data_IF_226380293283
#
_entry.id   IF_226380293283
#
_cell.length_a   1.000
_cell.length_b   1.000
_cell.length_c   1.000
_cell.angle_alpha   90.00
_cell.angle_beta   90.00
_cell.angle_gamma   90.00
#
_symmetry.space_group_name_H-M   'P 1'
#
loop_
_entity.id
_entity.type
_entity.pdbx_description
1 polymer ?
#
# COMPACT_ATOMS: atom_id res chain seq x y z
N UNK A 1 -14.17 -16.88 23.67
CA UNK A 1 -13.23 -15.97 24.66
C UNK A 1 -12.45 -15.41 23.38
N UNK A 2 -11.27 -16.13 22.83
CA UNK A 2 -10.39 -14.91 21.64
C UNK A 2 -10.93 -14.25 20.64
N UNK A 3 -11.63 -14.40 20.34
CA UNK A 3 -12.31 -13.56 19.17
C UNK A 3 -12.64 -12.25 19.61
N UNK A 4 -13.31 -11.77 20.57
CA UNK A 4 -13.26 -10.38 21.06
C UNK A 4 -11.64 -9.38 21.22
N UNK A 5 -10.81 -10.17 21.67
CA UNK A 5 -9.55 -9.87 21.77
C UNK A 5 -8.94 -9.41 20.55
N UNK A 6 -9.16 -9.49 18.91
CA UNK A 6 -8.74 -9.14 18.20
C UNK A 6 -9.34 -7.77 18.05
N UNK A 7 -10.48 -7.62 17.95
CA UNK A 7 -11.39 -6.02 17.79
C UNK A 7 -10.89 -5.47 18.75
N UNK A 8 -10.58 -6.13 19.65
CA UNK A 8 -9.84 -4.49 20.47
C UNK A 8 -8.81 -4.12 20.13
N UNK A 9 -7.56 -4.77 20.17
CA UNK A 9 -6.21 -3.87 19.47
C UNK A 9 -6.58 -3.29 18.12
N UNK A 10 -7.40 -3.87 17.12
CA UNK A 10 -7.30 -3.15 15.87
C UNK A 10 -8.50 -1.74 16.59
N UNK A 11 -9.33 -1.88 16.95
CA UNK A 11 -10.04 -0.63 17.32
C UNK A 11 -8.90 0.57 18.26
N UNK A 12 -7.96 0.02 19.30
CA UNK A 12 -7.35 0.82 20.42
C UNK A 12 -6.16 1.74 19.30
N UNK A 13 -5.75 0.61 18.33
CA UNK A 13 -4.84 1.32 17.58
C UNK A 13 -5.34 2.40 16.49
N UNK A 14 -6.53 1.99 15.43
CA UNK A 14 -7.44 2.66 14.94
C UNK A 14 -7.57 4.01 15.66
N UNK A 15 -7.79 4.42 16.99
CA UNK A 15 -8.28 5.34 17.62
C UNK A 15 -6.77 6.03 17.54
N UNK A 16 -5.90 5.44 18.34
CA UNK A 16 -4.62 6.05 18.31
C UNK A 16 -3.89 6.63 17.45
N UNK A 17 -4.46 6.21 16.16
CA UNK A 17 -3.67 6.67 15.13
C UNK A 17 -4.81 8.11 14.21
N UNK A 18 -5.85 7.82 14.37
CA UNK A 18 -6.70 8.56 13.94
C UNK A 18 -6.62 10.06 15.42
N UNK A 19 -6.27 9.76 16.98
CA UNK A 19 -5.83 10.73 17.33
C UNK A 19 -4.54 11.43 16.99
N UNK A 20 -3.46 10.93 17.08
CA UNK A 20 -2.57 11.16 16.47
C UNK A 20 -2.15 12.30 15.14
N UNK A 21 -2.91 11.71 14.12
CA UNK A 21 -3.35 12.61 12.75
C UNK A 21 -3.91 13.76 13.18
N UNK A 22 -5.43 13.77 13.75
CA UNK A 22 -6.50 14.85 14.16
C UNK A 22 -5.54 15.97 15.06
N UNK A 23 -4.23 15.74 15.73
CA UNK A 23 -3.91 16.63 17.38
C UNK A 23 -2.65 16.96 16.26
N UNK A 24 -1.89 16.69 15.15
CA UNK A 24 -0.85 17.08 14.63
C UNK A 24 -1.34 18.08 13.36
N UNK A 25 -0.95 19.52 13.37
CA UNK A 25 -0.75 19.93 12.27
C UNK A 25 0.12 20.11 10.91
N UNK A 26 1.70 19.39 11.54
CA UNK A 26 2.51 18.45 11.10
C UNK A 26 2.79 17.24 11.49
N UNK A 27 2.69 16.22 10.67
CA UNK A 27 2.75 14.97 10.85
C UNK A 27 4.57 14.47 10.82
N UNK A 28 4.79 15.37 10.74
CA UNK A 28 7.15 15.58 10.52
C UNK A 28 6.98 14.89 9.63
N UNK A 29 6.77 14.14 8.26
CA UNK A 29 6.58 13.66 7.74
C UNK A 29 7.44 14.38 6.02
N UNK A 30 8.83 14.01 5.43
CA UNK A 30 10.00 14.73 5.10
C UNK A 30 9.08 14.79 3.52
N UNK A 31 8.59 14.46 3.11
CA UNK A 31 7.64 14.63 1.52
C UNK A 31 6.13 15.70 1.93
N UNK A 32 5.40 15.79 2.86
CA UNK A 32 4.30 15.89 3.28
C UNK A 32 3.74 17.16 2.53
N UNK A 33 4.67 18.33 2.43
CA UNK A 33 4.13 19.51 2.08
C UNK A 33 4.35 19.31 0.94
N UNK A 34 5.22 18.81 -0.02
CA UNK A 34 5.44 18.59 -1.32
C UNK A 34 3.97 17.56 -1.82
N UNK A 35 3.57 16.70 -1.58
CA UNK A 35 2.36 16.37 -1.82
C UNK A 35 1.04 16.94 -1.68
N UNK A 36 1.24 18.12 -0.78
CA UNK A 36 0.03 18.86 -0.28
C UNK A 36 0.03 19.77 -1.66
N UNK A 37 1.29 20.06 -1.87
CA UNK A 37 1.45 21.31 -2.95
C UNK A 37 1.21 20.75 -3.97
N UNK A 38 1.77 19.32 -4.62
CA UNK A 38 1.65 19.43 -5.78
C UNK A 38 0.16 18.53 -6.30
N UNK A 39 -0.46 17.68 -5.26
CA UNK A 39 -1.81 17.56 -4.96
C UNK A 39 -2.71 18.90 -5.43
N UNK A 40 -2.55 20.06 -4.97
CA UNK A 40 -3.54 21.17 -5.23
C UNK A 40 -3.47 21.85 -5.99
N UNK A 41 -1.82 22.17 -6.80
CA UNK A 41 -1.57 22.24 -7.92
C UNK A 41 -2.07 22.09 -9.26
N UNK A 42 -2.22 20.24 -9.05
CA UNK A 42 -3.06 19.26 -9.89
C UNK A 42 -4.25 19.79 -9.56
N UNK A 43 -5.13 20.01 -8.71
CA UNK A 43 -6.35 19.87 -8.58
C UNK A 43 -6.70 21.46 -9.24
N UNK A 44 -6.33 22.42 -9.18
CA UNK A 44 -6.68 23.76 -9.74
C UNK A 44 -5.63 23.61 -11.38
N UNK A 45 -5.19 23.10 -11.84
CA UNK A 45 -4.89 22.61 -12.84
C UNK A 45 -6.10 22.39 -13.96
N UNK A 46 -6.81 21.15 -12.95
CA UNK A 46 -7.76 20.47 -13.69
C UNK A 46 -9.11 21.02 -13.75
N UNK A 47 -9.57 21.75 -12.59
CA UNK A 47 -10.55 22.27 -12.15
C UNK A 47 -10.98 23.47 -12.78
N UNK A 48 -10.09 24.31 -12.39
CA UNK A 48 -10.07 25.90 -12.37
C UNK A 48 -9.39 26.26 -13.93
N UNK A 49 -8.39 25.02 -14.58
CA UNK A 49 -7.43 26.27 -15.93
C UNK A 49 -6.58 27.13 -14.94
N UNK A 50 -6.35 27.27 -13.73
CA UNK A 50 -5.45 28.20 -12.95
C UNK A 50 -3.71 27.13 -13.27
N UNK A 51 -2.73 27.61 -13.72
CA UNK A 51 -1.49 27.07 -13.23
C UNK A 51 -1.12 26.33 -14.74
N UNK A 52 -1.93 26.48 -15.87
CA UNK A 52 -1.82 26.20 -17.21
C UNK A 52 -0.67 26.63 -18.09
N UNK A 53 -0.25 28.15 -17.87
CA UNK A 53 1.10 29.01 -18.37
C UNK A 53 1.94 28.08 -17.78
N UNK A 54 2.32 27.71 -16.38
CA UNK A 54 2.82 27.99 -15.62
C UNK A 54 3.78 26.32 -15.13
N UNK A 55 2.62 25.41 -15.55
CA UNK A 55 3.31 23.63 -15.10
C UNK A 55 2.27 23.48 -16.55
N UNK A 56 3.03 22.15 -16.75
CA UNK A 56 2.51 21.03 -17.87
C UNK A 56 2.66 19.53 -17.39
N UNK A 57 1.40 19.06 -17.29
CA UNK A 57 1.37 17.87 -16.72
C UNK A 57 2.19 16.19 -18.01
N UNK A 58 3.09 15.84 -17.16
CA UNK A 58 3.39 15.07 -18.28
C UNK A 58 2.71 13.84 -18.47
N UNK A 59 3.05 13.38 -19.71
CA UNK A 59 2.39 12.13 -20.85
C UNK A 59 2.19 11.09 -20.22
N UNK A 60 2.62 10.52 -19.13
CA UNK A 60 2.93 9.59 -17.97
C UNK A 60 2.45 10.15 -16.39
N UNK A 61 2.17 8.81 -16.16
CA UNK A 61 1.74 8.92 -14.58
C UNK A 61 3.58 8.73 -14.12
N UNK A 62 3.90 9.21 -13.24
CA UNK A 62 4.94 8.85 -12.44
C UNK A 62 4.76 7.88 -11.45
N UNK A 63 5.34 6.92 -10.84
CA UNK A 63 5.03 5.75 -10.34
C UNK A 63 4.28 6.55 -8.75
N UNK A 64 5.39 7.66 -8.15
CA UNK A 64 5.06 8.24 -6.78
C UNK A 64 3.68 8.85 -7.11
N UNK A 65 2.97 8.90 -8.04
CA UNK A 65 2.04 9.86 -8.73
C UNK A 65 0.66 9.75 -7.49
N UNK A 66 0.66 8.87 -7.19
CA UNK A 66 -0.35 7.88 -6.56
C UNK A 66 -0.93 9.04 -5.19
N UNK A 67 -0.49 9.46 -4.31
CA UNK A 67 -0.67 10.27 -2.81
C UNK A 67 -1.03 11.32 -3.90
N UNK A 68 -0.50 12.63 -4.95
CA UNK A 68 -0.71 13.86 -5.79
C UNK A 68 -2.26 13.80 -6.50
N UNK A 69 -2.79 12.83 -6.98
CA UNK A 69 -3.56 12.58 -7.73
C UNK A 69 -4.96 11.93 -6.62
N UNK A 70 -4.61 11.03 -5.88
CA UNK A 70 -5.48 11.22 -4.26
C UNK A 70 -5.73 12.66 -3.81
N UNK A 71 -4.56 13.66 -3.29
CA UNK A 71 -5.14 14.83 -2.60
C UNK A 71 -6.02 15.67 -3.35
N UNK A 72 -5.44 15.56 -4.95
CA UNK A 72 -6.17 16.58 -6.04
C UNK A 72 -7.70 15.75 -5.99
N UNK A 73 -8.06 14.80 -6.31
CA UNK A 73 -9.20 14.05 -6.38
C UNK A 73 -9.72 14.51 -4.97
N UNK A 74 -9.68 14.36 -3.68
CA UNK A 74 -10.11 14.70 -2.49
C UNK A 74 -10.53 16.23 -2.34
N UNK A 75 -9.55 16.98 -2.68
CA UNK A 75 -9.38 18.15 -2.70
C UNK A 75 -10.66 19.02 -3.28
N UNK A 76 -11.32 18.63 -4.20
CA UNK A 76 -12.92 18.96 -4.36
C UNK A 76 -13.68 19.59 -3.47
N UNK A 77 -13.97 18.33 -2.20
CA UNK A 77 -14.21 18.28 -1.28
C UNK A 77 -13.92 18.54 -0.28
N UNK A 78 -12.73 18.56 0.10
CA UNK A 78 -12.04 18.85 1.71
C UNK A 78 -10.75 19.90 1.49
N UNK A 79 -10.15 20.70 2.29
CA UNK A 79 -8.69 21.33 2.58
C UNK A 79 -7.98 20.22 2.01
N UNK A 80 -6.67 20.61 1.13
CA UNK A 80 -5.87 19.72 0.70
C UNK A 80 -5.00 19.00 1.62
N UNK A 81 -4.64 19.86 2.85
CA UNK A 81 -4.22 19.26 4.02
C UNK A 81 -4.83 18.12 4.58
N UNK A 82 -6.39 18.50 4.65
CA UNK A 82 -7.36 17.11 5.37
C UNK A 82 -7.30 15.95 4.59
N UNK A 83 -6.89 16.19 3.00
CA UNK A 83 -6.73 15.11 2.08
C UNK A 83 -5.85 14.41 2.66
N UNK A 84 -4.35 14.76 2.57
CA UNK A 84 -3.17 14.26 2.82
C UNK A 84 -3.28 13.22 4.01
N UNK A 85 -3.98 13.89 5.48
CA UNK A 85 -4.30 13.50 6.47
C UNK A 85 -5.09 12.56 6.68
N UNK A 86 -5.66 12.37 5.26
CA UNK A 86 -7.04 11.42 5.58
C UNK A 86 -5.93 9.83 4.34
N UNK A 87 -5.24 10.49 3.54
CA UNK A 87 -4.45 9.60 2.57
C UNK A 87 -3.76 8.61 3.98
N UNK A 88 -3.04 9.21 4.67
CA UNK A 88 -1.54 8.93 5.85
C UNK A 88 -2.79 8.28 6.49
N UNK A 89 -3.61 8.35 6.86
CA UNK A 89 -4.75 7.41 7.94
C UNK A 89 -5.20 5.93 7.45
N UNK A 90 -5.90 6.07 5.89
CA UNK A 90 -6.30 5.42 5.07
C UNK A 90 -4.54 4.24 4.67
N UNK A 91 -3.69 4.76 4.31
CA UNK A 91 -2.42 3.93 4.31
C UNK A 91 -1.76 3.07 5.29
N UNK A 92 -1.64 4.03 6.35
CA UNK A 92 -1.56 4.29 7.86
C UNK A 92 -2.37 2.23 8.36
N UNK A 93 -3.78 2.61 8.20
CA UNK A 93 -4.50 1.12 8.43
C UNK A 93 -4.44 0.49 7.91
N UNK A 94 -3.85 0.34 6.43
CA UNK A 94 -4.15 -0.60 5.64
C UNK A 94 -2.56 -1.03 5.99
N UNK A 95 -1.68 -0.78 6.35
CA UNK A 95 -0.08 -1.49 6.30
C UNK A 95 -0.34 -2.04 7.63
N UNK A 96 -1.02 -1.82 8.90
CA UNK A 96 -1.06 -2.21 10.28
C UNK A 96 -2.20 -3.73 10.31
N UNK A 97 -2.96 -3.12 9.18
CA UNK A 97 -4.07 -4.56 8.79
C UNK A 97 -3.39 -5.63 8.64
N UNK A 98 -2.72 -5.03 7.11
CA UNK A 98 -1.91 -6.18 6.02
C UNK A 98 -0.82 -7.38 6.88
N UNK A 99 -0.16 -6.40 7.67
CA UNK A 99 1.05 -6.95 8.39
C UNK A 99 0.42 -7.91 9.69
N UNK A 100 -0.73 -7.09 10.45
CA UNK A 100 -1.17 -7.98 11.38
C UNK A 100 -1.86 -9.59 11.22
N UNK A 101 -2.71 -9.21 9.91
CA UNK A 101 -3.31 -10.24 8.81
C UNK A 101 -2.58 -11.42 8.75
N UNK A 102 -1.47 -10.46 7.78
CA UNK A 102 -0.04 -11.80 7.69
C UNK A 102 0.17 -12.53 8.78
N UNK A 103 0.77 -11.85 9.43
CA UNK A 103 1.46 -12.74 10.93
C UNK A 103 -0.12 -13.33 11.67
N UNK A 104 -1.26 -13.12 11.76
CA UNK A 104 -2.38 -14.19 12.21
C UNK A 104 -2.81 -15.38 11.33
N UNK A 105 -1.38 -15.67 10.12
CA UNK A 105 -1.73 -16.94 9.40
C UNK A 105 -1.00 -17.93 10.04
N UNK A 106 0.48 -16.74 10.39
CA UNK A 106 1.59 -18.52 10.99
C UNK A 106 1.44 -18.11 12.45
N UNK A 107 0.52 -17.14 13.19
CA UNK A 107 0.55 -17.15 14.65
C UNK A 107 -0.50 -16.97 15.16
N UNK A 108 -2.19 -17.46 14.91
CA UNK A 108 -3.00 -17.23 15.15
C UNK A 108 -3.65 -16.47 16.66
N UNK A 109 -2.39 -17.76 17.65
CA UNK A 109 -3.23 -17.43 18.99
C UNK A 109 -2.32 -16.30 19.84
N UNK A 110 -1.23 -16.02 18.78
CA UNK A 110 -0.02 -14.25 19.52
C UNK A 110 -1.18 -13.19 18.82
N UNK A 111 -2.34 -12.66 18.92
CA UNK A 111 -3.05 -11.53 18.85
C UNK A 111 -1.97 -10.01 19.61
N UNK A 112 -1.90 -10.25 20.68
CA UNK A 112 -0.53 -9.19 21.25
C UNK A 112 0.55 -8.87 21.02
N UNK A 113 1.24 -10.04 20.14
CA UNK A 113 2.23 -9.94 19.26
C UNK A 113 2.37 -9.68 18.42
N UNK A 114 1.46 -10.31 17.55
CA UNK A 114 0.97 -9.64 16.23
C UNK A 114 0.54 -8.07 16.09
N UNK A 115 0.27 -7.59 17.00
CA UNK A 115 -0.43 -6.31 17.02
C UNK A 115 0.83 -5.20 17.26
N UNK A 116 1.65 -5.58 18.60
CA UNK A 116 2.98 -4.90 18.64
C UNK A 116 3.58 -5.11 17.48
N UNK A 117 3.95 -6.02 16.75
CA UNK A 117 4.67 -6.51 15.61
C UNK A 117 4.42 -5.28 14.08
N UNK A 118 3.23 -5.31 14.04
CA UNK A 118 2.19 -4.44 12.98
C UNK A 118 2.73 -3.27 13.60
N UNK A 119 2.32 -2.72 14.70
CA UNK A 119 2.72 -1.14 15.23
C UNK A 119 4.18 -0.61 15.14
N UNK A 120 5.14 -1.89 15.26
CA UNK A 120 6.74 -1.32 14.80
C UNK A 120 6.91 -1.30 13.83
N UNK A 121 6.44 -2.19 12.69
CA UNK A 121 6.29 -2.10 11.19
C UNK A 121 5.73 -0.63 10.86
N UNK A 122 4.88 -0.19 11.63
CA UNK A 122 3.87 0.80 10.92
C UNK A 122 4.37 1.79 10.96
N UNK A 123 4.55 2.60 12.08
CA UNK A 123 5.67 3.59 12.37
C UNK A 123 7.08 3.38 11.97
N UNK A 124 7.57 3.37 11.30
CA UNK A 124 9.15 3.18 10.98
C UNK A 124 9.47 4.52 10.09
N UNK A 125 10.90 4.18 10.27
CA UNK A 125 12.09 5.06 9.43
C UNK A 125 11.27 5.48 7.75
N UNK A 126 10.46 4.41 7.25
CA UNK A 126 9.88 4.97 5.40
C UNK A 126 8.80 5.66 5.86
N UNK A 127 7.78 5.24 6.93
CA UNK A 127 6.86 6.47 7.37
C UNK A 127 6.83 7.96 7.08
N UNK A 128 8.38 8.03 8.39
CA UNK A 128 8.84 9.21 8.72
C UNK A 128 9.63 9.86 7.44
N UNK A 129 10.12 9.57 6.04
CA UNK A 129 10.69 9.51 5.43
C UNK A 129 9.91 10.37 4.06
N UNK A 130 8.53 9.87 4.27
CA UNK A 130 7.53 10.11 4.04
C UNK A 130 7.26 9.51 2.11
N UNK A 131 7.71 8.55 2.50
CA UNK A 131 6.90 7.34 1.84
C UNK A 131 5.81 6.59 1.21
N UNK A 132 4.80 7.66 1.16
CA UNK A 132 3.24 7.46 1.43
C UNK A 132 2.88 6.39 0.42
N UNK A 133 3.09 6.34 -1.15
CA UNK A 133 2.61 5.52 -1.86
C UNK A 133 3.05 4.23 -1.70
N UNK A 134 4.54 3.88 -1.26
CA UNK A 134 5.19 2.64 -0.67
C UNK A 134 4.72 2.31 0.50
N UNK A 135 4.01 3.04 1.09
CA UNK A 135 3.19 2.45 2.61
C UNK A 135 1.61 2.05 2.02
N UNK A 136 1.25 2.71 0.66
CA UNK A 136 -0.13 2.30 0.38
C UNK A 136 -0.07 0.55 -0.32
N UNK A 137 0.97 0.61 -1.08
CA UNK A 137 1.14 -0.41 -1.75
C UNK A 137 1.80 -1.73 -0.37
N UNK A 138 2.26 -0.98 -0.27
CA UNK A 138 3.30 -2.24 1.00
C UNK A 138 1.78 -2.67 1.83
N UNK A 139 0.47 -1.90 2.18
CA UNK A 139 -0.28 -2.46 2.72
C UNK A 139 -1.16 -3.19 2.38
N UNK A 140 -1.50 -2.89 0.53
CA UNK A 140 -2.48 -3.28 -0.08
C UNK A 140 -1.67 -4.66 -0.70
N UNK A 141 -0.66 -4.93 -0.21
CA UNK A 141 0.06 -6.49 -0.62
C UNK A 141 0.32 -7.43 0.33
N UNK A 142 0.40 -7.12 1.62
CA UNK A 142 0.33 -7.72 2.49
C UNK A 142 -1.58 -7.99 2.81
N UNK A 143 -2.51 -7.15 2.47
CA UNK A 143 -3.68 -7.66 2.68
C UNK A 143 -4.15 -8.93 1.69
N UNK A 144 -3.78 -8.65 0.63
CA UNK A 144 -4.24 -8.99 -0.30
C UNK A 144 -3.62 -10.93 -0.42
N UNK A 145 -2.11 -10.91 -0.32
CA UNK A 145 -1.44 -12.24 0.29
C UNK A 145 -2.49 -12.99 1.27
N UNK A 146 -3.19 -12.05 2.27
CA UNK A 146 -3.75 -12.90 3.65
C UNK A 146 -5.09 -13.32 3.06
N UNK A 147 -5.79 -12.73 2.03
CA UNK A 147 -6.72 -13.02 1.33
C UNK A 147 -6.84 -14.10 0.32
N UNK A 148 -5.72 -13.83 -0.11
CA UNK A 148 -4.98 -14.87 -1.09
C UNK A 148 -5.32 -16.50 -0.16
N UNK A 149 -4.39 -16.50 0.41
CA UNK A 149 -4.14 -17.54 1.65
C UNK A 149 -5.30 -17.70 2.61
N UNK A 150 -6.03 -16.87 2.91
CA UNK A 150 -7.02 -17.32 3.95
C UNK A 150 -8.44 -18.12 3.05
N UNK A 151 -8.15 -17.64 2.16
CA UNK A 151 -9.48 -18.28 1.38
C UNK A 151 -9.26 -19.63 0.48
N UNK A 152 -8.08 -19.92 0.19
CA UNK A 152 -7.15 -21.11 -0.13
C UNK A 152 -7.33 -21.01 -1.52
N UNK A 153 -7.38 -19.51 -2.10
CA UNK A 153 -8.03 -19.24 -3.90
C UNK A 153 -7.27 -19.88 -4.36
N UNK A 154 -5.90 -20.14 -4.11
CA UNK A 154 -4.44 -20.56 -5.15
C UNK A 154 -4.49 -22.54 -5.96
N UNK A 155 -4.96 -23.35 -4.49
CA UNK A 155 -5.22 -24.26 -4.50
C UNK A 155 -6.90 -24.97 -4.78
N UNK A 156 -7.69 -23.94 -4.53
CA UNK A 156 -9.47 -24.39 -4.91
C UNK A 156 -10.04 -24.29 -5.97
N UNK A 157 -9.44 -23.19 -6.45
CA UNK A 157 -9.77 -22.35 -7.55
C UNK A 157 -9.40 -23.33 -9.11
N UNK A 158 -10.69 -23.44 -10.56
CA UNK A 158 -9.64 -23.59 -11.24
C UNK A 158 -9.04 -22.43 -12.04
N UNK A 159 -9.74 -21.30 -11.55
CA UNK A 159 -9.14 -20.31 -11.68
C UNK A 159 -7.68 -19.60 -11.26
N UNK A 160 -6.98 -20.59 -11.30
CA UNK A 160 -5.35 -20.08 -11.18
C UNK A 160 -5.02 -19.12 -12.29
N UNK A 161 -5.45 -18.87 -13.33
CA UNK A 161 -5.04 -17.65 -14.26
C UNK A 161 -5.79 -16.51 -13.55
N UNK A 162 -6.68 -16.69 -12.96
CA UNK A 162 -7.66 -14.80 -12.60
C UNK A 162 -6.86 -14.88 -10.95
N UNK A 163 -6.10 -15.60 -10.20
CA UNK A 163 -5.83 -15.30 -9.35
C UNK A 163 -4.03 -14.80 -8.99
N UNK A 164 -3.24 -15.45 -10.45
CA UNK A 164 -2.13 -15.07 -11.16
C UNK A 164 -2.46 -13.84 -11.98
N UNK A 165 -3.64 -13.45 -12.05
CA UNK A 165 -3.87 -11.75 -12.72
C UNK A 165 -4.01 -10.57 -11.84
N UNK A 166 -5.24 -11.24 -10.38
CA UNK A 166 -4.94 -10.72 -9.42
C UNK A 166 -4.19 -10.06 -8.94
N UNK A 167 -3.28 -11.15 -8.58
CA UNK A 167 -1.73 -10.84 -8.05
C UNK A 167 -0.86 -10.33 -8.99
N UNK A 168 -1.47 -10.07 -10.19
CA UNK A 168 -0.44 -8.98 -11.07
C UNK A 168 -0.94 -7.73 -11.51
N UNK A 169 -1.70 -7.65 -10.87
CA UNK A 169 -2.51 -6.24 -10.77
C UNK A 169 -2.13 -6.24 -9.05
N UNK A 170 -2.20 -6.65 -8.21
CA UNK A 170 -1.48 -6.32 -6.86
C UNK A 170 -0.21 -6.40 -7.35
N UNK A 171 0.49 -6.28 -7.79
CA UNK A 171 2.04 -6.17 -8.68
C UNK A 171 2.33 -4.46 -9.48
N UNK A 172 1.55 -4.77 -10.21
CA UNK A 172 0.90 -3.59 -10.63
C UNK A 172 0.87 -1.89 -9.55
N UNK A 173 -0.22 -2.31 -8.80
CA UNK A 173 -0.14 -1.61 -7.60
C UNK A 173 1.18 -1.30 -6.80
N UNK A 174 1.56 -2.27 -6.32
CA UNK A 174 2.84 -2.31 -5.38
C UNK A 174 4.07 -1.81 -6.60
N UNK A 175 3.99 -1.82 -8.00
CA UNK A 175 4.74 -1.15 -8.81
C UNK A 175 4.52 -0.39 -8.59
N UNK A 176 3.33 0.67 -9.15
CA UNK A 176 3.37 2.39 -8.77
C UNK A 176 3.80 2.85 -7.62
N UNK A 177 3.82 1.66 -6.09
CA UNK A 177 4.29 2.07 -5.06
C UNK A 177 5.81 2.00 -4.87
N UNK A 178 6.77 2.47 -5.93
CA UNK A 178 8.14 1.88 -5.53
C UNK A 178 8.35 0.42 -5.38
N UNK A 179 9.54 0.08 -6.08
CA UNK A 179 9.80 -1.74 -6.39
C UNK A 179 10.01 -2.26 -5.48
N UNK A 180 10.08 -1.71 -3.82
CA UNK A 180 10.95 -2.93 -2.55
C UNK A 180 9.69 -3.58 -2.22
N UNK A 181 8.22 -3.53 -2.58
CA UNK A 181 7.35 -4.18 -2.61
C UNK A 181 7.23 -5.03 -3.19
N UNK A 182 7.10 -4.91 -4.46
CA UNK A 182 7.65 -6.03 -5.38
C UNK A 182 8.53 -7.00 -5.22
N UNK A 183 9.33 -6.81 -4.27
CA UNK A 183 11.19 -7.51 -4.45
C UNK A 183 10.56 -8.35 -3.22
N UNK A 184 9.24 -7.87 -2.23
CA UNK A 184 9.30 -9.24 -0.89
C UNK A 184 8.10 -9.64 -1.54
N UNK A 185 6.78 -9.20 -1.88
CA UNK A 185 5.67 -9.62 -2.34
C UNK A 185 6.02 -11.30 -3.61
N UNK A 186 7.08 -10.90 -4.42
CA UNK A 186 8.01 -11.82 -5.37
C UNK A 186 8.52 -12.60 -4.52
N UNK A 187 9.42 -12.02 -3.81
CA UNK A 187 10.01 -12.89 -2.67
C UNK A 187 9.20 -14.07 -1.61
N UNK A 188 8.29 -13.73 -1.42
CA UNK A 188 7.18 -14.43 -0.55
C UNK A 188 6.49 -15.31 -1.48
N UNK A 189 6.24 -14.95 -2.45
CA UNK A 189 5.35 -16.00 -3.38
C UNK A 189 6.37 -17.18 -4.02
N UNK A 190 8.10 -16.52 -4.21
CA UNK A 190 9.20 -17.56 -4.55
C UNK A 190 9.03 -18.82 -3.30
N UNK A 191 9.29 -17.69 -2.21
CA UNK A 191 9.69 -19.15 -0.90
C UNK A 191 8.19 -19.86 -0.48
N UNK A 192 7.23 -18.87 -1.39
CA UNK A 192 5.45 -20.06 -0.58
C UNK A 192 5.38 -21.32 -2.04
N UNK A 193 5.98 -21.24 -3.36
CA UNK A 193 6.46 -22.04 -4.36
C UNK A 193 7.41 -22.91 -4.03
N UNK A 194 8.56 -22.59 -3.99
CA UNK A 194 9.71 -23.88 -3.22
C UNK A 194 9.20 -24.76 -2.12
N UNK A 195 8.37 -24.06 -1.15
CA UNK A 195 7.53 -24.83 0.27
C UNK A 195 6.71 -25.87 -0.93
N UNK A 196 5.47 -25.64 -1.85
CA UNK A 196 4.95 -26.51 -2.24
C UNK A 196 5.62 -27.10 -3.37
N UNK A 197 6.70 -27.59 -3.70
CA UNK A 197 7.39 -27.80 -4.75
C UNK A 197 6.92 -27.56 -6.16
N UNK A 198 5.89 -26.51 -6.11
CA UNK A 198 5.19 -26.12 -8.01
C UNK A 198 5.81 -25.58 -8.75
N UNK A 199 6.64 -25.45 -9.16
CA UNK A 199 7.69 -24.84 -10.27
C UNK A 199 7.01 -24.11 -11.48
N UNK A 200 5.89 -24.99 -11.75
CA UNK A 200 5.12 -24.05 -12.66
C UNK A 200 4.18 -22.40 -12.89
N UNK A 201 4.36 -21.94 -11.12
CA UNK A 201 3.81 -20.88 -11.01
C UNK A 201 5.07 -19.64 -11.35
N UNK A 202 6.32 -20.27 -11.56
CA UNK A 202 7.55 -19.67 -11.23
C UNK A 202 7.34 -18.95 -12.86
N UNK A 203 6.68 -19.33 -13.68
CA UNK A 203 6.96 -18.64 -15.40
C UNK A 203 5.99 -17.60 -15.17
N UNK A 204 4.60 -18.03 -15.04
CA UNK A 204 4.05 -16.83 -15.39
C UNK A 204 4.27 -15.76 -14.31
N UNK A 205 4.39 -16.13 -13.23
CA UNK A 205 5.32 -14.92 -12.28
C UNK A 205 6.72 -14.01 -12.48
N UNK A 206 7.68 -15.10 -13.57
CA UNK A 206 8.71 -14.34 -14.56
C UNK A 206 7.78 -13.59 -15.53
N UNK A 207 6.80 -13.70 -15.92
CA UNK A 207 6.19 -13.16 -17.00
C UNK A 207 5.91 -11.70 -16.52
N UNK A 208 4.93 -11.78 -15.26
CA UNK A 208 4.06 -10.59 -14.96
C UNK A 208 5.85 -9.85 -14.08
N UNK A 209 6.24 -10.28 -13.70
CA UNK A 209 7.94 -9.27 -13.69
C UNK A 209 8.69 -8.86 -15.19
N UNK A 210 8.18 -9.13 -15.62
CA UNK A 210 9.29 -8.81 -17.41
C UNK A 210 8.78 -6.97 -17.55
N UNK A 211 7.70 -6.64 -16.76
CA UNK A 211 7.44 -5.39 -17.46
C UNK A 211 8.08 -4.12 -16.45
N UNK A 212 8.42 -4.89 -14.92
CA UNK A 212 8.88 -4.39 -13.98
C UNK A 212 10.72 -4.37 -14.49
N UNK A 213 11.18 -5.18 -14.82
CA UNK A 213 12.66 -5.37 -15.22
C UNK A 213 12.84 -4.29 -16.87
N UNK A 214 12.64 -4.08 -17.61
CA UNK A 214 12.02 -3.95 -18.83
C UNK A 214 11.63 -2.31 -18.59
N UNK A 215 11.27 -1.65 -17.86
CA UNK A 215 10.96 -0.68 -17.34
C UNK A 215 12.32 -0.17 -16.48
N UNK A 216 12.65 -0.63 -15.70
CA UNK A 216 14.10 -0.36 -15.24
C UNK A 216 15.67 -0.25 -15.71
N UNK A 217 15.12 -0.24 -16.94
CA UNK A 217 16.62 -0.49 -18.05
C UNK A 217 16.02 0.69 -18.83
N UNK A 218 15.19 1.84 -18.58
CA UNK A 218 14.67 2.54 -19.76
C UNK A 218 14.58 3.88 -18.54
N UNK A 219 14.69 4.11 -16.88
CA UNK A 219 14.85 4.78 -16.43
C UNK A 219 16.48 4.99 -16.25
#
# INVERSE_FOLDING_TARGET
>A
MFQNQHHFYYLLFSILILLFIASSSDIGMNDYFFWVSEGFILNEYWLHGAFHNTYTINPYFPPNAFSQIFIALMSVIIHPFQAAQLLILIAVLLVFSGIYFYMKLSSPQQSRTNAAVAFAFTLNYTFFMGNMNYYFGFGVAFLAYYIIRKNDLLNKSPLKILNVFILSILFLISYASHFFSIAILGLLLVIHVFRQKSYRALIPMGIAALPVTIFLRIM
#
